data_IF_425825955226
#
_entry.id   IF_425825955226
#
_cell.length_a   1.000
_cell.length_b   1.000
_cell.length_c   1.000
_cell.angle_alpha   90.00
_cell.angle_beta   90.00
_cell.angle_gamma   90.00
#
_symmetry.space_group_name_H-M   'P 1'
#
loop_
_entity.id
_entity.type
_entity.pdbx_description
1 polymer ?
#
# COMPACT_ATOMS: atom_id res chain seq x y z
N UNK A 1 -16.58 -39.48 26.79
CA UNK A 1 -17.37 -38.66 27.17
C UNK A 1 -18.21 -37.30 27.19
N UNK A 2 -18.22 -37.50 26.10
CA UNK A 2 -19.17 -36.98 25.00
C UNK A 2 -19.34 -35.41 25.01
N UNK A 3 -19.85 -35.05 23.95
CA UNK A 3 -21.12 -35.62 23.03
C UNK A 3 -22.10 -34.60 23.06
N UNK A 4 -22.21 -33.81 22.78
CA UNK A 4 -23.54 -32.96 22.08
C UNK A 4 -22.96 -31.57 21.13
N UNK A 5 -23.13 -32.65 19.50
CA UNK A 5 -23.48 -31.32 18.50
C UNK A 5 -24.89 -31.48 17.87
N UNK A 6 -24.99 -29.89 18.33
CA UNK A 6 -26.64 -29.71 18.31
C UNK A 6 -26.89 -29.58 16.83
N UNK A 7 -27.38 -30.33 16.27
CA UNK A 7 -28.33 -30.29 14.87
C UNK A 7 -28.50 -28.77 14.59
N UNK A 8 -27.85 -28.47 12.92
CA UNK A 8 -28.75 -28.09 11.98
C UNK A 8 -29.93 -28.60 11.42
N UNK A 9 -30.69 -28.05 11.16
CA UNK A 9 -32.13 -28.35 10.43
C UNK A 9 -31.94 -28.86 9.38
N UNK A 10 -32.28 -30.04 8.79
CA UNK A 10 -31.98 -30.69 7.49
C UNK A 10 -33.17 -29.57 6.72
N UNK A 11 -32.22 -29.33 5.19
CA UNK A 11 -32.88 -29.13 4.10
C UNK A 11 -33.86 -30.73 3.43
N UNK A 12 -34.85 -30.13 2.88
CA UNK A 12 -35.62 -31.60 2.33
C UNK A 12 -34.98 -31.36 0.71
N UNK A 13 -34.00 -32.84 0.63
CA UNK A 13 -33.45 -33.40 -0.59
C UNK A 13 -34.38 -32.70 -1.71
N UNK A 14 -33.53 -32.80 -3.11
CA UNK A 14 -34.41 -32.38 -4.32
C UNK A 14 -35.22 -33.54 -4.58
N UNK A 15 -36.33 -33.41 -4.98
CA UNK A 15 -36.99 -35.05 -5.99
C UNK A 15 -36.52 -35.53 -6.72
N UNK A 16 -36.38 -36.75 -6.89
CA UNK A 16 -35.96 -37.77 -7.76
C UNK A 16 -36.61 -37.71 -8.81
N UNK A 17 -36.01 -38.05 -10.20
CA UNK A 17 -36.83 -37.77 -11.46
C UNK A 17 -37.31 -39.18 -11.79
N UNK A 18 -38.68 -39.19 -11.84
CA UNK A 18 -39.84 -39.84 -12.82
C UNK A 18 -38.90 -40.72 -13.80
N UNK A 19 -38.83 -41.76 -13.63
CA UNK A 19 -38.59 -42.63 -14.55
C UNK A 19 -40.14 -42.53 -15.66
N UNK A 20 -39.97 -42.73 -17.04
CA UNK A 20 -40.88 -43.23 -17.93
C UNK A 20 -41.21 -44.78 -17.63
N UNK A 21 -42.32 -45.71 -17.92
CA UNK A 21 -42.95 -46.53 -18.07
C UNK A 21 -44.04 -47.07 -17.01
N UNK A 22 -45.35 -46.56 -16.72
CA UNK A 22 -45.73 -48.32 -16.75
C UNK A 22 -46.87 -47.85 -17.57
N UNK A 23 -46.70 -48.93 -18.60
CA UNK A 23 -47.84 -49.19 -19.63
C UNK A 23 -48.33 -50.37 -19.61
N UNK A 24 -49.40 -50.40 -19.19
CA UNK A 24 -51.00 -51.15 -18.84
C UNK A 24 -52.04 -50.69 -18.00
N UNK A 25 -52.76 -49.85 -18.79
CA UNK A 25 -54.23 -50.07 -18.63
C UNK A 25 -55.02 -50.22 -19.73
N UNK A 26 -55.55 -51.26 -20.36
CA UNK A 26 -56.44 -51.69 -21.49
C UNK A 26 -57.70 -51.96 -21.47
N UNK A 27 -58.40 -50.73 -21.05
CA UNK A 27 -60.25 -50.97 -21.32
C UNK A 27 -60.26 -49.69 -21.96
N UNK A 28 -61.55 -49.44 -23.32
CA UNK A 28 -61.96 -50.95 -24.01
C UNK A 28 -62.73 -50.35 -24.93
N UNK A 29 -62.69 -51.09 -26.38
CA UNK A 29 -63.41 -50.73 -27.63
C UNK A 29 -64.39 -50.03 -27.51
N UNK A 30 -65.15 -49.14 -27.49
CA UNK A 30 -66.68 -49.19 -27.91
C UNK A 30 -66.19 -47.46 -28.31
N UNK A 31 -66.90 -48.08 -30.15
CA UNK A 31 -67.32 -47.28 -31.16
C UNK A 31 -68.53 -46.43 -30.71
N UNK A 32 -68.65 -45.39 -30.25
CA UNK A 32 -69.96 -44.58 -30.88
C UNK A 32 -69.08 -43.62 -31.48
N UNK A 33 -70.20 -43.90 -32.61
CA UNK A 33 -70.32 -42.61 -33.94
C UNK A 33 -70.52 -41.08 -32.63
N UNK A 34 -69.49 -39.77 -34.04
CA UNK A 34 -69.97 -38.79 -32.78
C UNK A 34 -71.14 -38.48 -32.83
N UNK A 35 -71.59 -38.27 -31.52
CA UNK A 35 -72.78 -37.66 -30.64
C UNK A 35 -72.26 -36.50 -30.06
N UNK A 36 -72.49 -35.53 -30.96
CA UNK A 36 -72.57 -33.83 -31.22
C UNK A 36 -72.99 -32.89 -30.31
N UNK A 37 -72.38 -33.50 -28.96
CA UNK A 37 -72.64 -32.58 -27.96
C UNK A 37 -71.02 -32.50 -27.01
N UNK A 38 -71.37 -30.98 -26.80
CA UNK A 38 -70.16 -30.33 -26.45
C UNK A 38 -69.87 -31.20 -25.18
N UNK A 39 -69.01 -31.40 -24.65
CA UNK A 39 -68.24 -32.28 -23.14
C UNK A 39 -68.00 -31.03 -21.76
N UNK A 40 -68.27 -31.02 -21.17
CA UNK A 40 -67.59 -30.15 -19.85
C UNK A 40 -65.80 -30.02 -20.44
N UNK A 41 -65.70 -30.93 -20.26
CA UNK A 41 -64.38 -31.31 -20.68
C UNK A 41 -63.52 -30.81 -22.05
N UNK A 42 -64.40 -30.43 -23.33
CA UNK A 42 -64.32 -30.00 -24.25
C UNK A 42 -64.26 -28.29 -24.19
N UNK A 43 -65.20 -27.88 -23.67
CA UNK A 43 -65.90 -26.62 -22.89
C UNK A 43 -64.42 -26.02 -22.15
N UNK A 44 -63.92 -26.90 -20.91
CA UNK A 44 -62.41 -26.38 -20.18
C UNK A 44 -61.25 -26.21 -21.69
N UNK A 45 -60.89 -27.47 -22.25
CA UNK A 45 -60.16 -27.01 -23.07
C UNK A 45 -60.01 -26.31 -24.12
N UNK A 46 -61.22 -25.65 -24.65
CA UNK A 46 -61.72 -24.34 -25.79
C UNK A 46 -61.28 -23.13 -25.11
N UNK A 47 -61.62 -22.76 -23.38
CA UNK A 47 -61.55 -21.88 -22.71
C UNK A 47 -59.85 -21.82 -22.25
N UNK A 48 -59.31 -22.61 -21.74
CA UNK A 48 -58.29 -22.73 -21.81
C UNK A 48 -57.24 -22.14 -22.96
N UNK A 49 -57.60 -22.34 -24.18
CA UNK A 49 -56.81 -22.16 -25.67
C UNK A 49 -57.10 -21.04 -26.03
N UNK A 50 -58.26 -20.18 -25.83
CA UNK A 50 -58.82 -19.17 -25.98
C UNK A 50 -58.09 -18.01 -25.03
N UNK A 51 -57.97 -18.29 -23.66
CA UNK A 51 -56.94 -17.61 -22.51
C UNK A 51 -55.64 -17.65 -23.23
N UNK A 52 -54.93 -18.67 -23.49
CA UNK A 52 -53.71 -18.95 -24.05
C UNK A 52 -53.51 -17.96 -25.58
N UNK A 53 -54.26 -17.74 -25.86
CA UNK A 53 -54.13 -17.26 -27.23
C UNK A 53 -54.43 -15.79 -27.04
N UNK A 54 -55.23 -15.09 -26.26
CA UNK A 54 -55.56 -13.76 -25.54
C UNK A 54 -54.38 -13.29 -25.21
N UNK A 55 -53.63 -13.74 -24.10
CA UNK A 55 -52.43 -13.85 -23.69
C UNK A 55 -51.53 -13.65 -24.50
N UNK A 56 -50.94 -14.53 -26.03
CA UNK A 56 -50.12 -14.11 -26.65
C UNK A 56 -50.39 -13.20 -27.20
N UNK A 57 -51.72 -12.76 -27.87
CA UNK A 57 -52.13 -11.58 -28.62
C UNK A 57 -51.53 -9.91 -28.02
N UNK A 58 -52.38 -10.05 -26.59
CA UNK A 58 -51.63 -9.38 -25.46
C UNK A 58 -50.24 -9.07 -25.77
N UNK A 59 -49.39 -10.32 -25.69
CA UNK A 59 -47.83 -9.83 -25.32
C UNK A 59 -47.18 -9.32 -26.78
N UNK A 60 -47.56 -9.70 -27.94
CA UNK A 60 -47.51 -9.50 -29.22
C UNK A 60 -47.87 -7.91 -29.42
N UNK A 61 -49.24 -7.42 -28.91
CA UNK A 61 -49.34 -6.05 -29.01
C UNK A 61 -48.40 -5.11 -28.26
N UNK A 62 -47.84 -5.90 -26.85
CA UNK A 62 -47.28 -5.48 -25.99
C UNK A 62 -45.48 -4.97 -26.68
N UNK A 63 -45.31 -5.64 -27.37
CA UNK A 63 -43.43 -5.79 -28.10
C UNK A 63 -44.28 -4.80 -29.35
N UNK A 64 -44.88 -4.84 -29.79
CA UNK A 64 -45.26 -4.23 -31.31
C UNK A 64 -44.82 -2.37 -30.52
N UNK A 65 -45.96 -1.92 -29.60
CA UNK A 65 -45.79 -0.80 -28.98
C UNK A 65 -44.30 -0.53 -27.73
N UNK A 66 -43.95 -1.18 -27.68
CA UNK A 66 -42.83 -1.16 -27.83
C UNK A 66 -41.15 -0.83 -28.67
N UNK A 67 -42.10 -1.44 -29.78
CA UNK A 67 -41.12 -1.49 -31.04
C UNK A 67 -39.39 -2.25 -30.86
N UNK A 68 -40.39 -3.57 -30.03
CA UNK A 68 -39.54 -5.05 -30.68
C UNK A 68 -40.28 -5.48 -31.44
N UNK A 69 -39.37 -6.44 -32.19
CA UNK A 69 -39.39 -6.99 -33.54
C UNK A 69 -40.37 -8.94 -32.92
N UNK A 70 -39.95 -9.16 -31.34
CA UNK A 70 -39.83 -10.08 -30.54
C UNK A 70 -39.32 -10.34 -29.25
N UNK A 71 -39.72 -11.41 -28.67
CA UNK A 71 -39.25 -11.37 -27.15
C UNK A 71 -37.89 -11.52 -26.78
N UNK A 72 -37.52 -12.64 -27.56
CA UNK A 72 -36.20 -12.37 -27.41
C UNK A 72 -34.85 -11.20 -28.24
N UNK A 73 -35.71 -10.57 -28.85
CA UNK A 73 -34.91 -9.27 -29.26
C UNK A 73 -35.05 -8.67 -27.81
N UNK A 74 -36.31 -8.27 -27.19
CA UNK A 74 -36.51 -7.79 -25.85
C UNK A 74 -35.68 -7.83 -24.80
N UNK A 75 -35.47 -9.74 -24.54
CA UNK A 75 -34.25 -10.40 -23.65
C UNK A 75 -33.27 -9.70 -24.01
N UNK A 76 -32.69 -9.90 -25.15
CA UNK A 76 -31.13 -9.38 -25.46
C UNK A 76 -30.88 -8.03 -25.28
N UNK A 77 -31.83 -6.94 -25.35
CA UNK A 77 -31.98 -5.32 -25.03
C UNK A 77 -31.48 -5.28 -23.65
N UNK A 78 -32.48 -6.44 -22.81
CA UNK A 78 -32.53 -5.88 -21.08
C UNK A 78 -31.34 -6.87 -20.75
N UNK A 79 -30.39 -7.30 -21.42
CA UNK A 79 -29.62 -8.33 -20.99
C UNK A 79 -27.92 -7.66 -21.26
N UNK A 80 -28.23 -6.83 -22.50
CA UNK A 80 -27.42 -5.62 -22.96
C UNK A 80 -27.03 -4.31 -22.25
N UNK A 81 -28.57 -4.19 -21.83
CA UNK A 81 -28.81 -3.21 -21.09
C UNK A 81 -27.87 -3.36 -19.40
N UNK A 82 -28.46 -4.25 -19.03
CA UNK A 82 -28.00 -4.98 -17.53
C UNK A 82 -26.30 -5.03 -17.28
N UNK A 83 -25.94 -5.48 -18.73
CA UNK A 83 -24.17 -5.67 -18.74
C UNK A 83 -23.72 -4.32 -18.88
N UNK A 84 -23.97 -3.53 -19.83
CA UNK A 84 -23.70 -1.98 -19.97
C UNK A 84 -23.97 -1.58 -18.60
N UNK A 85 -24.80 -1.52 -18.02
CA UNK A 85 -24.99 -0.76 -16.68
C UNK A 85 -24.49 -1.44 -15.15
N UNK A 86 -24.00 -2.95 -15.26
CA UNK A 86 -22.89 -3.51 -14.27
C UNK A 86 -21.82 -3.08 -14.91
N UNK A 87 -21.29 -2.58 -16.02
CA UNK A 87 -19.67 -2.88 -16.83
C UNK A 87 -19.76 -1.38 -16.13
N UNK A 88 -20.61 0.22 -16.67
CA UNK A 88 -20.36 1.23 -16.23
C UNK A 88 -20.66 1.64 -14.36
N UNK A 89 -21.11 0.68 -13.97
CA UNK A 89 -20.70 0.48 -12.35
C UNK A 89 -19.21 0.54 -11.78
N UNK A 90 -18.70 -0.67 -12.51
CA UNK A 90 -17.13 -1.03 -12.11
C UNK A 90 -16.48 -0.33 -12.52
N UNK A 91 -16.93 0.75 -13.81
CA UNK A 91 -15.51 1.02 -14.39
C UNK A 91 -15.63 2.55 -13.05
N UNK A 92 -17.21 2.93 -12.71
CA UNK A 92 -16.77 4.03 -11.80
C UNK A 92 -16.35 3.43 -10.71
N UNK A 93 -16.18 2.71 -9.64
CA UNK A 93 -15.65 2.08 -9.10
C UNK A 93 -14.08 2.27 -9.20
N UNK A 94 -13.46 1.67 -10.24
CA UNK A 94 -12.10 1.45 -10.71
C UNK A 94 -11.84 3.35 -10.53
N UNK A 95 -12.35 4.13 -11.19
CA UNK A 95 -12.16 5.47 -11.03
C UNK A 95 -11.84 6.11 -9.48
N UNK A 96 -13.11 6.03 -8.77
CA UNK A 96 -13.15 5.93 -7.42
C UNK A 96 -11.77 5.52 -6.51
N UNK A 97 -11.55 4.15 -6.53
CA UNK A 97 -10.41 3.15 -6.20
C UNK A 97 -9.32 4.21 -6.47
N UNK A 98 -9.04 4.74 -8.02
CA UNK A 98 -7.91 5.26 -8.83
C UNK A 98 -7.91 6.67 -8.27
N UNK A 99 -8.80 7.37 -7.65
CA UNK A 99 -8.81 8.95 -7.05
C UNK A 99 -8.16 8.92 -5.52
N UNK A 100 -8.89 8.08 -4.80
CA UNK A 100 -8.15 7.83 -3.57
C UNK A 100 -7.18 7.65 -3.50
N UNK A 101 -6.66 5.91 -4.18
CA UNK A 101 -4.87 5.79 -4.53
C UNK A 101 -4.46 7.14 -4.25
N UNK A 102 -4.88 8.00 -5.56
CA UNK A 102 -3.70 9.06 -6.03
C UNK A 102 -3.78 10.39 -4.62
N UNK A 103 -4.80 10.39 -3.86
CA UNK A 103 -5.48 11.13 -2.86
C UNK A 103 -4.42 10.99 -1.85
N UNK A 104 -4.44 9.40 -1.28
CA UNK A 104 -3.75 8.83 -0.62
C UNK A 104 -2.05 9.06 -0.91
N UNK A 105 -1.94 8.88 -1.71
CA UNK A 105 -0.25 8.88 -2.76
C UNK A 105 0.39 10.48 -2.10
N UNK A 106 -0.46 11.73 -2.62
CA UNK A 106 -0.68 13.17 -2.76
C UNK A 106 0.07 13.38 -0.73
N UNK A 107 -1.31 13.09 0.32
CA UNK A 107 -0.98 13.18 1.35
C UNK A 107 -0.21 12.36 2.00
N UNK A 108 0.28 11.55 1.63
CA UNK A 108 1.49 10.82 2.38
C UNK A 108 2.95 11.65 1.51
N UNK A 109 2.85 12.30 0.57
CA UNK A 109 4.23 12.98 0.02
C UNK A 109 3.67 14.25 0.60
N UNK A 110 2.96 14.86 1.21
CA UNK A 110 2.81 16.18 1.68
C UNK A 110 3.16 16.21 3.09
N UNK A 111 2.61 14.60 4.05
CA UNK A 111 3.10 14.67 5.40
C UNK A 111 4.29 14.48 5.07
N UNK A 112 5.11 14.03 4.50
CA UNK A 112 6.69 13.27 3.87
C UNK A 112 7.08 14.92 4.24
N UNK A 113 7.09 15.51 3.14
CA UNK A 113 7.51 17.25 3.36
C UNK A 113 7.27 17.97 4.27
N UNK A 114 6.58 17.64 5.05
CA UNK A 114 5.78 18.20 6.46
C UNK A 114 7.41 18.04 7.54
N UNK A 115 7.09 16.57 7.01
CA UNK A 115 8.44 16.24 8.64
C UNK A 115 9.44 16.04 8.23
N UNK A 116 10.21 16.69 6.64
CA UNK A 116 11.69 17.52 6.20
C UNK A 116 11.43 18.49 6.91
N UNK A 117 10.69 19.23 6.17
CA UNK A 117 10.44 21.00 7.01
C UNK A 117 10.97 21.13 8.34
N UNK A 118 10.42 19.93 9.17
CA UNK A 118 10.38 20.45 10.63
C UNK A 118 11.46 19.99 11.08
N UNK A 119 11.92 18.18 10.68
CA UNK A 119 13.70 18.06 10.66
C UNK A 119 14.65 19.17 10.43
N UNK A 120 14.77 19.93 9.34
CA UNK A 120 15.50 20.70 9.02
C UNK A 120 15.20 22.03 9.85
N UNK A 121 14.13 22.31 10.42
CA UNK A 121 14.22 23.70 11.61
C UNK A 121 14.51 23.03 12.72
N UNK A 122 14.37 22.02 13.28
CA UNK A 122 15.05 21.65 14.29
C UNK A 122 16.56 21.58 14.36
N UNK A 123 16.96 20.87 12.72
CA UNK A 123 18.49 20.93 12.93
C UNK A 123 19.00 22.12 12.66
N UNK A 124 18.72 23.22 12.17
CA UNK A 124 19.05 24.55 11.54
C UNK A 124 19.20 25.41 13.41
N UNK A 125 18.28 25.13 14.23
CA UNK A 125 17.62 25.95 15.44
C UNK A 125 19.01 25.15 16.32
N UNK A 126 19.08 24.15 16.62
CA UNK A 126 20.02 23.57 17.36
C UNK A 126 21.75 23.72 16.56
N UNK A 127 22.14 23.76 15.26
CA UNK A 127 23.05 23.99 14.40
C UNK A 127 23.27 25.64 14.89
N UNK A 128 22.47 26.36 15.13
CA UNK A 128 22.57 28.00 15.46
C UNK A 128 23.29 27.77 16.60
N UNK A 129 23.03 26.83 17.57
CA UNK A 129 23.38 26.92 19.03
C UNK A 129 24.66 26.69 19.19
N UNK A 130 25.42 25.75 18.04
CA UNK A 130 26.27 24.99 18.00
C UNK A 130 26.96 23.87 18.14
N UNK A 131 25.32 23.14 18.29
CA UNK A 131 25.55 21.25 18.32
C UNK A 131 26.04 21.01 16.89
N UNK A 132 26.80 20.01 16.83
CA UNK A 132 27.93 19.68 15.73
C UNK A 132 27.76 17.88 15.57
N UNK A 133 28.05 17.42 14.52
CA UNK A 133 28.05 15.86 14.82
C UNK A 133 27.45 15.17 14.88
N UNK A 134 28.05 13.71 15.67
CA UNK A 134 27.45 13.14 16.74
C UNK A 134 26.44 13.78 17.93
N UNK A 135 26.91 14.82 18.41
CA UNK A 135 26.60 16.00 19.20
C UNK A 135 25.00 16.42 18.56
N UNK A 136 24.97 16.89 17.50
CA UNK A 136 23.66 17.58 17.08
C UNK A 136 22.66 16.13 16.63
N UNK A 137 23.20 14.95 16.23
CA UNK A 137 22.43 13.87 16.00
C UNK A 137 21.67 13.54 17.24
N UNK A 138 22.21 13.35 18.50
CA UNK A 138 22.00 13.77 19.99
C UNK A 138 21.17 14.63 20.30
N UNK A 139 21.27 15.86 20.06
CA UNK A 139 20.26 16.79 20.15
C UNK A 139 19.09 16.75 19.45
N UNK A 140 18.96 16.41 18.51
CA UNK A 140 18.13 16.25 17.86
C UNK A 140 16.78 15.85 17.91
N UNK A 141 17.40 14.04 18.51
CA UNK A 141 16.40 12.89 19.43
C UNK A 141 15.96 13.59 20.69
N UNK A 142 16.84 14.30 21.64
CA UNK A 142 16.49 14.80 22.72
C UNK A 142 15.62 15.81 22.71
N UNK A 143 15.06 16.90 21.24
CA UNK A 143 14.37 17.51 20.86
C UNK A 143 12.90 17.05 20.44
N UNK A 144 13.31 16.15 19.50
CA UNK A 144 12.30 15.48 19.39
C UNK A 144 11.02 14.30 20.17
N UNK A 145 11.86 14.00 21.80
CA UNK A 145 11.32 13.60 22.58
C UNK A 145 10.74 14.42 23.55
N UNK A 146 11.75 16.09 23.66
CA UNK A 146 11.21 17.05 24.86
C UNK A 146 9.71 17.07 23.63
N UNK A 147 9.53 17.60 22.55
CA UNK A 147 8.30 17.84 21.84
C UNK A 147 7.22 17.03 21.21
N UNK A 148 7.39 15.80 21.74
CA UNK A 148 6.50 15.19 21.47
C UNK A 148 5.29 14.68 21.72
N UNK A 149 4.58 15.66 22.64
CA UNK A 149 3.15 16.22 22.80
C UNK A 149 3.04 17.71 21.94
N UNK A 150 3.50 17.86 21.17
CA UNK A 150 3.97 19.56 20.17
C UNK A 150 4.24 18.64 19.13
N UNK A 151 3.60 17.83 18.31
CA UNK A 151 4.03 17.92 17.21
C UNK A 151 4.18 18.70 16.20
N UNK A 152 3.27 20.08 16.18
CA UNK A 152 3.50 21.27 15.35
C UNK A 152 3.71 22.68 16.07
N UNK A 153 4.90 22.09 17.02
CA UNK A 153 5.59 23.22 17.52
C UNK A 153 6.13 24.06 16.65
N UNK A 154 6.20 25.41 16.38
CA UNK A 154 6.56 26.24 15.70
C UNK A 154 8.01 26.69 16.19
N UNK A 155 8.82 27.86 15.12
CA UNK A 155 9.99 28.00 14.97
C UNK A 155 10.60 28.20 16.34
N UNK A 156 9.46 29.48 17.20
CA UNK A 156 9.95 29.81 18.50
C UNK A 156 10.05 28.72 19.31
N UNK A 157 8.83 27.92 19.58
CA UNK A 157 8.61 27.13 20.48
C UNK A 157 9.85 25.64 20.28
N UNK A 158 10.47 25.61 18.93
CA UNK A 158 11.62 24.67 18.26
C UNK A 158 12.89 25.81 19.27
N UNK A 159 13.29 26.91 18.95
CA UNK A 159 13.89 27.74 18.95
C UNK A 159 14.37 27.90 21.10
N UNK A 160 12.92 27.91 22.42
CA UNK A 160 12.76 27.95 23.25
C UNK A 160 12.98 26.05 23.66
N UNK A 161 12.96 25.36 23.31
CA UNK A 161 13.48 24.16 23.51
C UNK A 161 15.01 23.90 23.71
N UNK A 162 14.88 23.93 22.46
CA UNK A 162 16.78 24.04 22.12
C UNK A 162 17.68 24.97 23.50
N UNK A 163 17.32 26.23 23.07
CA UNK A 163 17.65 26.85 24.64
C UNK A 163 17.63 26.70 25.93
N UNK A 164 16.47 25.35 26.06
CA UNK A 164 16.49 24.99 27.51
C UNK A 164 17.29 23.57 27.52
N UNK A 165 17.90 23.04 26.14
CA UNK A 165 18.33 21.88 26.07
C UNK A 165 19.89 22.16 26.20
N UNK A 166 20.31 23.51 25.79
CA UNK A 166 21.78 24.41 25.82
C UNK A 166 21.85 24.48 27.25
N UNK A 167 20.69 24.63 27.97
CA UNK A 167 21.15 25.04 29.57
C UNK A 167 21.40 23.98 30.14
N UNK A 168 20.84 22.35 29.83
CA UNK A 168 20.27 21.61 30.71
C UNK A 168 21.85 20.57 30.27
N UNK A 169 22.44 20.59 29.06
CA UNK A 169 23.32 20.37 28.48
C UNK A 169 24.33 20.82 27.53
N UNK A 170 25.44 21.74 28.30
CA UNK A 170 26.12 22.91 27.47
C UNK A 170 27.23 22.10 26.48
N UNK A 171 27.26 20.71 26.89
CA UNK A 171 28.26 19.62 26.51
C UNK A 171 28.12 19.48 24.65
N UNK A 172 26.61 19.58 24.52
CA UNK A 172 26.29 18.97 22.80
C UNK A 172 25.99 20.28 22.24
N UNK A 173 26.60 21.06 22.75
CA UNK A 173 26.66 22.79 22.23
C UNK A 173 28.52 22.83 21.60
N UNK A 174 28.97 22.49 22.30
CA UNK A 174 30.40 22.45 22.39
C UNK A 174 30.80 23.26 23.30
N UNK A 175 30.02 24.17 24.49
CA UNK A 175 30.34 24.89 25.52
C UNK A 175 30.78 24.16 26.74
N UNK A 176 31.01 22.87 26.56
CA UNK A 176 32.12 22.03 27.46
C UNK A 176 32.99 22.00 27.20
N UNK A 177 33.77 21.80 25.70
CA UNK A 177 35.26 21.76 25.41
C UNK A 177 36.29 22.86 25.84
N UNK A 178 36.33 22.62 27.16
CA UNK A 178 37.31 23.04 27.95
C UNK A 178 38.84 22.40 27.24
N UNK A 179 39.02 23.43 26.18
CA UNK A 179 40.62 23.11 26.08
C UNK A 179 41.13 23.20 27.21
N UNK A 180 41.83 22.14 27.13
CA UNK A 180 42.94 21.44 28.13
C UNK A 180 43.80 22.43 28.53
N UNK A 181 44.03 23.29 29.06
CA UNK A 181 45.53 24.15 29.07
C UNK A 181 46.54 23.45 28.93
N UNK A 182 47.08 23.45 27.47
CA UNK A 182 48.59 23.17 27.30
C UNK A 182 49.47 22.70 28.68
N UNK A 183 49.82 20.98 29.18
CA UNK A 183 50.05 21.54 30.00
C UNK A 183 51.55 22.33 30.31
N UNK A 184 51.89 22.72 31.36
CA UNK A 184 52.67 23.55 31.89
C UNK A 184 54.12 22.60 31.79
N UNK A 185 54.63 23.43 30.84
CA UNK A 185 56.19 22.87 30.53
C UNK A 185 57.20 22.13 31.26
N UNK A 186 57.38 20.98 31.11
CA UNK A 186 58.64 20.21 31.55
C UNK A 186 59.30 19.43 30.57
N UNK A 187 60.38 20.33 29.61
CA UNK A 187 61.73 19.85 29.35
C UNK A 187 61.82 18.23 28.32
N UNK A 188 62.73 18.26 27.83
CA UNK A 188 64.50 18.79 27.63
C UNK A 188 64.35 19.49 25.89
N UNK A 189 65.26 20.07 26.64
CA UNK A 189 66.61 20.76 24.95
C UNK A 189 66.51 19.84 23.60
N UNK A 190 66.13 19.83 23.25
CA UNK A 190 66.07 18.47 21.69
C UNK A 190 65.64 18.81 20.77
N UNK A 191 65.67 20.28 20.09
CA UNK A 191 64.94 20.93 18.89
C UNK A 191 65.20 19.49 17.91
N UNK A 192 64.24 19.27 16.77
CA UNK A 192 64.49 18.01 16.02
C UNK A 192 65.15 18.20 14.92
N UNK A 193 66.21 17.29 14.44
CA UNK A 193 66.56 17.54 13.72
C UNK A 193 66.72 18.04 12.34
N UNK A 194 67.52 18.93 12.11
CA UNK A 194 67.44 19.22 10.70
C UNK A 194 67.57 18.67 9.40
N UNK A 195 66.46 18.20 8.47
CA UNK A 195 66.21 17.23 7.71
C UNK A 195 67.05 17.88 6.55
N UNK A 196 68.73 17.70 6.04
CA UNK A 196 69.06 18.61 5.27
C UNK A 196 70.40 18.23 4.68
N UNK A 197 71.02 16.97 4.67
CA UNK A 197 72.13 16.38 3.98
C UNK A 197 72.13 15.75 3.24
N UNK A 198 72.98 16.22 1.54
CA UNK A 198 72.87 15.24 0.54
C UNK A 198 73.40 13.81 1.18
N UNK A 199 72.63 12.69 0.75
CA UNK A 199 73.85 11.32 1.28
C UNK A 199 75.12 11.46 0.49
N UNK A 200 75.86 10.47 1.33
CA UNK A 200 77.36 10.67 0.97
C UNK A 200 77.27 9.43 -0.20
N UNK A 201 78.15 9.77 -1.21
CA UNK A 201 78.23 8.89 -2.20
C UNK A 201 78.52 7.59 -2.00
N UNK A 202 77.87 6.69 -2.62
CA UNK A 202 78.77 5.23 -1.94
C UNK A 202 80.23 5.23 -2.24
N UNK A 203 80.66 4.81 -1.05
CA UNK A 203 82.12 4.35 -1.31
C UNK A 203 83.22 5.26 -0.56
N UNK A 204 82.20 6.70 -0.95
CA UNK A 204 83.21 8.03 0.12
C UNK A 204 83.89 7.42 1.30
N UNK A 205 83.46 6.57 2.06
CA UNK A 205 83.71 5.94 3.99
C UNK A 205 84.71 5.20 3.51
N UNK A 206 84.76 4.39 2.52
CA UNK A 206 85.79 3.21 2.18
C UNK A 206 86.90 4.69 1.37
N UNK A 207 87.01 4.97 0.62
CA UNK A 207 88.03 5.92 -0.49
C UNK A 207 88.75 6.59 1.39
N UNK A 208 88.15 7.30 2.12
CA UNK A 208 89.07 7.95 3.15
C UNK A 208 89.35 7.30 4.57
N UNK A 209 89.05 5.93 4.54
CA UNK A 209 89.47 4.87 5.14
C UNK A 209 91.25 4.14 4.65
N UNK A 210 90.74 4.06 3.24
CA UNK A 210 92.02 3.94 2.70
C UNK A 210 93.14 4.75 2.58
N UNK A 211 92.78 5.78 2.51
CA UNK A 211 93.88 7.36 2.51
C UNK A 211 94.03 7.43 3.66
N UNK A 212 93.31 7.47 4.48
CA UNK A 212 93.90 7.23 6.20
C UNK A 212 95.05 6.31 6.46
N UNK A 213 94.61 4.74 6.11
CA UNK A 213 95.34 3.86 6.29
C UNK A 213 96.51 3.69 5.18
N UNK A 214 96.98 4.67 4.37
CA UNK A 214 98.23 4.92 3.18
C UNK A 214 97.92 3.85 2.25
N UNK A 215 96.99 3.35 2.07
CA UNK A 215 96.67 1.97 1.40
C UNK A 215 96.49 2.56 -0.43
N UNK A 216 95.84 4.05 -0.42
CA UNK A 216 96.00 4.83 -1.63
C UNK A 216 96.69 6.07 -1.47
N UNK A 217 97.73 6.46 -2.36
CA UNK A 217 98.55 7.70 -2.64
C UNK A 217 97.53 8.40 -3.90
N UNK A 218 97.63 9.79 -3.57
CA UNK A 218 96.50 10.56 -4.72
C UNK A 218 97.42 10.63 -6.20
#
# INVERSE_FOLDING_TARGET
MDGSRMTRPSLPNPLEPISPEDDSNKSGDEGDAPNGGVTQEDLSRLLAREKTQGGRAAVKKLLVDLGFDSSEALAEFITTKRDADQAALTEVERREQAAEEKLRSAETREAQALAKERAAIRRAALGGLGATGDDLDDAVLLIDRALHDQPDADEAAVAAAAEQLQERRPELFGLGRETVPPAPGGSPAGGPPRRGGIPPRRGAAGLEMARRRGLISD
#
